data_IF_495588345267
#
_entry.id   IF_495588345267
#
_cell.length_a   1.000
_cell.length_b   1.000
_cell.length_c   1.000
_cell.angle_alpha   90.00
_cell.angle_beta   90.00
_cell.angle_gamma   90.00
#
_symmetry.space_group_name_H-M   'P 1'
#
loop_
_entity.id
_entity.type
_entity.pdbx_description
1 polymer ?
#
# COMPACT_ATOMS: atom_id res chain seq x y z
N UNK A 1 10.50 -24.02 -8.05
CA UNK A 1 9.47 -23.76 -7.26
C UNK A 1 8.59 -24.69 -6.75
N UNK A 2 8.22 -24.33 -5.37
CA UNK A 2 7.09 -24.81 -4.93
C UNK A 2 5.69 -25.59 -5.43
N UNK A 3 5.37 -26.59 -5.05
CA UNK A 3 3.75 -26.67 -5.94
C UNK A 3 3.07 -26.62 -4.98
N UNK A 4 1.90 -26.07 -5.30
CA UNK A 4 0.57 -25.95 -4.27
C UNK A 4 -0.60 -26.35 -5.37
N UNK A 5 -1.68 -26.82 -4.57
CA UNK A 5 -3.22 -26.76 -4.64
C UNK A 5 -3.33 -25.20 -3.93
N UNK A 6 -4.88 -24.98 -4.54
CA UNK A 6 -5.67 -23.77 -4.35
C UNK A 6 -6.86 -24.64 -3.82
N UNK A 7 -7.74 -24.34 -2.49
CA UNK A 7 -9.13 -24.38 -1.95
C UNK A 7 -9.67 -23.34 -1.69
N UNK A 8 -10.91 -23.24 -2.51
CA UNK A 8 -11.76 -21.72 -2.27
C UNK A 8 -13.00 -22.12 -2.43
N UNK A 9 -13.69 -21.77 -1.47
CA UNK A 9 -15.42 -21.90 -1.20
C UNK A 9 -15.88 -20.21 -1.25
N UNK A 10 -16.70 -20.48 -1.93
CA UNK A 10 -17.41 -19.57 -2.95
C UNK A 10 -18.80 -19.47 -1.83
N UNK A 11 -19.31 -18.36 -0.72
CA UNK A 11 -20.35 -18.40 0.25
C UNK A 11 -21.83 -17.46 -0.46
N UNK A 12 -21.69 -17.53 -2.13
CA UNK A 12 -23.09 -16.83 -2.46
C UNK A 12 -21.93 -15.52 -3.61
N UNK A 13 -21.16 -15.35 -3.82
CA UNK A 13 -20.40 -14.43 -4.46
C UNK A 13 -21.12 -14.64 -6.31
N UNK A 14 -20.83 -13.38 -6.58
CA UNK A 14 -21.17 -13.62 -8.33
C UNK A 14 -20.04 -14.14 -8.71
N UNK A 15 -20.04 -14.97 -9.94
CA UNK A 15 -18.98 -16.25 -10.21
C UNK A 15 -17.53 -15.61 -10.74
N UNK A 16 -17.95 -14.38 -11.57
CA UNK A 16 -17.14 -13.32 -11.91
C UNK A 16 -15.69 -12.60 -10.77
N UNK A 17 -16.80 -12.14 -9.64
CA UNK A 17 -15.72 -11.83 -8.73
C UNK A 17 -15.00 -12.90 -7.88
N UNK A 18 -15.83 -14.16 -7.66
CA UNK A 18 -15.24 -15.43 -7.44
C UNK A 18 -13.73 -15.45 -8.44
N UNK A 19 -13.74 -15.86 -9.74
CA UNK A 19 -12.84 -16.13 -10.00
C UNK A 19 -11.99 -14.98 -10.09
N UNK A 20 -11.85 -13.69 -10.16
CA UNK A 20 -11.21 -12.72 -9.68
C UNK A 20 -10.39 -12.95 -8.53
N UNK A 21 -11.39 -13.34 -7.58
CA UNK A 21 -10.42 -13.26 -6.20
C UNK A 21 -9.14 -14.61 -6.30
N UNK A 22 -9.64 -15.53 -7.13
CA UNK A 22 -9.19 -16.72 -7.21
C UNK A 22 -8.05 -16.51 -8.03
N UNK A 23 -8.17 -15.53 -9.26
CA UNK A 23 -6.81 -15.14 -9.86
C UNK A 23 -6.26 -14.30 -9.35
N UNK A 24 -6.32 -13.23 -7.90
CA UNK A 24 -5.23 -12.82 -7.30
C UNK A 24 -4.56 -13.45 -6.38
N UNK A 25 -5.16 -14.78 -5.77
CA UNK A 25 -4.62 -15.54 -4.95
C UNK A 25 -3.09 -16.44 -6.08
N UNK A 26 -3.66 -16.23 -6.90
CA UNK A 26 -2.98 -17.18 -8.00
C UNK A 26 -1.57 -16.49 -7.74
N UNK A 27 -1.70 -15.32 -8.56
CA UNK A 27 -0.95 -13.73 -8.61
C UNK A 27 -0.06 -13.63 -6.94
N UNK A 28 -0.67 -13.86 -5.81
CA UNK A 28 -0.02 -13.64 -4.76
C UNK A 28 1.08 -15.09 -4.54
N UNK A 29 0.61 -16.24 -5.14
CA UNK A 29 1.22 -17.21 -4.85
C UNK A 29 2.55 -17.79 -5.92
N UNK A 30 2.64 -16.92 -6.89
CA UNK A 30 3.58 -16.38 -7.67
C UNK A 30 4.48 -15.53 -7.75
N UNK A 31 3.46 -14.18 -6.61
CA UNK A 31 4.88 -13.85 -6.29
C UNK A 31 5.66 -14.26 -4.54
N UNK A 32 5.35 -15.39 -4.17
CA UNK A 32 6.09 -16.11 -3.48
C UNK A 32 7.28 -17.40 -4.02
N UNK A 33 6.83 -17.12 -5.31
CA UNK A 33 7.46 -18.23 -5.85
C UNK A 33 6.86 -19.51 -5.95
N UNK A 34 5.93 -19.75 -6.19
CA UNK A 34 4.86 -20.91 -5.39
C UNK A 34 3.73 -21.30 -6.90
N UNK A 35 4.27 -22.61 -7.52
CA UNK A 35 3.71 -22.64 -8.76
C UNK A 35 2.39 -23.05 -8.13
N UNK A 36 1.18 -22.68 -8.77
CA UNK A 36 -0.42 -23.31 -8.94
C UNK A 36 -0.52 -24.47 -9.63
N UNK A 37 -0.62 -25.49 -9.17
CA UNK A 37 -1.16 -26.87 -10.19
C UNK A 37 -2.50 -26.90 -10.56
N UNK A 38 -3.20 -27.05 -9.57
CA UNK A 38 -4.63 -26.49 -9.51
C UNK A 38 -5.67 -25.96 -8.86
N UNK A 39 -6.61 -25.91 -8.98
CA UNK A 39 -7.64 -25.21 -7.35
C UNK A 39 -9.49 -25.69 -7.58
N UNK A 40 -9.21 -26.50 -6.45
CA UNK A 40 -10.51 -26.77 -5.78
C UNK A 40 -11.23 -26.29 -5.34
N UNK A 41 -12.61 -25.82 -5.74
CA UNK A 41 -13.75 -24.81 -5.37
C UNK A 41 -14.54 -25.37 -4.77
N UNK A 42 -15.27 -25.07 -3.79
CA UNK A 42 -17.12 -25.53 -3.78
C UNK A 42 -17.72 -24.18 -3.28
N UNK A 43 -18.77 -24.54 -3.45
CA UNK A 43 -20.16 -23.21 -2.98
C UNK A 43 -20.93 -24.26 -1.96
N UNK A 44 -20.98 -23.49 -0.65
CA UNK A 44 -21.00 -23.63 0.49
C UNK A 44 -22.11 -22.17 1.03
N UNK A 45 -23.34 -22.47 1.52
CA UNK A 45 -24.51 -21.19 1.69
C UNK A 45 -23.26 -20.96 3.35
N UNK A 46 -22.77 -21.66 4.10
CA UNK A 46 -21.06 -21.24 5.10
C UNK A 46 -20.43 -22.26 5.19
N UNK A 47 -18.81 -21.71 5.20
CA UNK A 47 -17.91 -22.37 5.68
C UNK A 47 -18.12 -22.84 7.08
N UNK A 48 -17.51 -24.51 6.77
CA UNK A 48 -17.25 -25.49 7.72
C UNK A 48 -16.17 -25.16 8.79
N UNK A 49 -16.51 -24.62 10.20
CA UNK A 49 -15.82 -24.48 11.13
C UNK A 49 -14.45 -25.57 11.51
N UNK A 50 -14.93 -26.43 11.44
CA UNK A 50 -13.75 -27.09 11.35
C UNK A 50 -12.58 -27.80 10.26
N UNK A 51 -13.12 -27.67 8.95
CA UNK A 51 -12.38 -28.31 8.31
C UNK A 51 -12.27 -26.99 6.65
N UNK A 52 -12.63 -26.08 7.05
CA UNK A 52 -13.41 -24.88 5.61
C UNK A 52 -14.23 -25.23 4.57
N UNK A 53 -14.05 -27.18 4.04
CA UNK A 53 -14.93 -27.07 3.16
C UNK A 53 -15.19 -28.40 3.89
N UNK A 54 -16.55 -29.23 3.04
CA UNK A 54 -16.86 -30.40 3.35
C UNK A 54 -16.11 -31.56 3.49
N UNK A 55 -16.23 -32.47 3.85
CA UNK A 55 -15.69 -33.91 4.25
C UNK A 55 -15.03 -34.93 2.69
N UNK A 56 -16.31 -34.49 2.14
CA UNK A 56 -16.18 -35.40 0.85
C UNK A 56 -14.65 -34.74 -0.23
N UNK A 57 -14.92 -33.33 -0.31
CA UNK A 57 -14.04 -32.08 -0.73
C UNK A 57 -12.39 -32.56 -0.14
N UNK A 58 -12.61 -32.69 1.15
CA UNK A 58 -11.38 -33.07 2.02
C UNK A 58 -10.47 -33.92 1.32
N UNK A 59 -11.53 -34.99 1.01
CA UNK A 59 -10.94 -36.37 0.31
C UNK A 59 -11.14 -36.31 -1.04
N UNK A 60 -11.68 -35.11 -1.74
CA UNK A 60 -11.15 -35.06 -3.12
C UNK A 60 -9.84 -34.50 -3.02
N UNK A 61 -9.45 -33.15 -2.70
CA UNK A 61 -8.31 -32.69 -2.25
C UNK A 61 -6.87 -33.27 -2.41
N UNK A 62 -7.19 -34.40 -1.13
CA UNK A 62 -6.41 -35.89 -0.65
C UNK A 62 -5.59 -36.78 -2.25
N UNK A 63 -6.72 -36.97 -2.71
CA UNK A 63 -6.07 -37.42 -3.54
C UNK A 63 -5.88 -37.30 -4.90
N UNK A 64 -6.06 -35.49 -5.48
CA UNK A 64 -5.61 -34.86 -6.08
C UNK A 64 -3.89 -34.52 -5.85
N UNK A 65 -3.48 -34.36 -4.30
CA UNK A 65 -2.47 -34.02 -3.73
C UNK A 65 -1.80 -35.75 -3.90
N UNK A 66 -2.16 -36.49 -4.00
CA UNK A 66 -1.49 -37.82 -3.81
C UNK A 66 -1.32 -38.02 -5.41
N UNK A 67 -1.73 -37.53 -6.41
CA UNK A 67 -1.51 -37.62 -7.97
C UNK A 67 -0.48 -36.71 -8.47
N UNK A 68 -0.77 -35.58 -7.71
CA UNK A 68 0.41 -34.58 -8.66
C UNK A 68 1.69 -34.79 -7.67
N UNK A 69 1.89 -35.15 -6.87
CA UNK A 69 2.76 -35.04 -5.61
C UNK A 69 3.42 -33.71 -5.10
N UNK A 70 2.03 -33.44 -4.29
CA UNK A 70 2.12 -32.13 -4.37
C UNK A 70 2.31 -31.81 -2.77
N UNK A 71 2.99 -31.41 -1.82
CA UNK A 71 2.90 -30.94 -0.06
C UNK A 71 2.37 -29.64 0.26
N UNK A 72 1.82 -28.76 -0.24
CA UNK A 72 1.41 -28.10 0.18
C UNK A 72 -0.59 -27.60 -0.48
N UNK A 73 -1.07 -27.17 0.22
CA UNK A 73 -2.19 -26.34 -0.16
C UNK A 73 -2.55 -25.07 0.56
N UNK A 74 -2.79 -24.22 -0.20
CA UNK A 74 -3.24 -22.88 -0.24
C UNK A 74 -4.71 -22.02 -0.26
N UNK A 75 -5.23 -21.83 0.92
CA UNK A 75 -6.65 -21.69 0.87
C UNK A 75 -6.87 -19.68 0.91
N UNK A 76 -8.22 -19.91 -0.01
CA UNK A 76 -8.18 -18.26 -0.22
C UNK A 76 -8.69 -17.94 0.70
N UNK A 77 -9.26 -18.35 2.15
CA UNK A 77 -9.96 -17.51 3.12
C UNK A 77 -8.55 -17.16 4.26
N UNK A 78 -9.00 -16.61 5.49
CA UNK A 78 -7.85 -16.40 6.61
C UNK A 78 -8.87 -17.70 7.27
N UNK A 79 -7.47 -18.84 7.90
CA UNK A 79 -8.05 -20.00 8.84
C UNK A 79 -8.18 -19.59 9.92
N UNK A 80 -8.80 -20.30 11.10
CA UNK A 80 -8.73 -20.65 12.39
C UNK A 80 -8.09 -21.19 12.28
N UNK A 81 -6.72 -21.28 13.96
CA UNK A 81 -5.64 -22.52 13.97
C UNK A 81 -6.62 -23.82 14.22
N UNK A 82 -7.64 -24.00 14.08
CA UNK A 82 -8.37 -25.60 13.97
C UNK A 82 -8.82 -25.89 12.75
N UNK A 83 -9.25 -25.10 11.99
CA UNK A 83 -8.77 -25.59 10.72
C UNK A 83 -7.73 -25.26 10.01
N UNK A 84 -6.47 -24.79 10.08
CA UNK A 84 -4.99 -25.19 9.87
C UNK A 84 -4.87 -26.60 10.12
N UNK A 85 -5.15 -27.02 11.71
CA UNK A 85 -4.52 -27.95 12.02
C UNK A 85 -5.38 -29.19 11.67
N UNK A 86 -6.63 -29.03 11.44
CA UNK A 86 -7.59 -30.46 11.11
C UNK A 86 -7.16 -30.83 9.24
N UNK A 87 -7.08 -29.66 9.08
CA UNK A 87 -7.00 -29.62 7.28
C UNK A 87 -5.45 -30.44 7.17
N UNK A 88 -4.59 -29.74 8.23
CA UNK A 88 -2.91 -30.51 7.83
C UNK A 88 -3.01 -31.72 8.33
N UNK A 89 -3.86 -32.39 9.03
CA UNK A 89 -3.99 -33.55 9.92
C UNK A 89 -4.69 -35.01 8.85
N UNK A 90 -5.58 -34.23 7.99
CA UNK A 90 -6.73 -34.80 6.96
C UNK A 90 -5.75 -35.30 5.81
N UNK A 91 -5.26 -33.84 5.48
CA UNK A 91 -3.95 -33.94 3.94
C UNK A 91 -2.85 -34.43 4.17
N UNK A 92 -2.70 -34.48 5.54
CA UNK A 92 -0.86 -35.11 5.41
C UNK A 92 0.02 -34.02 5.00
N UNK A 93 -0.28 -33.17 4.33
CA UNK A 93 0.26 -31.60 3.90
C UNK A 93 0.53 -30.74 4.73
N UNK A 94 1.78 -30.06 3.95
CA UNK A 94 1.40 -28.19 4.82
C UNK A 94 0.00 -27.07 4.33
N UNK A 95 -0.28 -26.43 5.24
CA UNK A 95 -1.37 -26.19 4.74
C UNK A 95 -1.61 -24.16 5.30
N UNK A 96 -2.00 -23.43 4.01
CA UNK A 96 -1.59 -21.83 4.36
C UNK A 96 -2.32 -21.19 3.86
N UNK A 97 -2.91 -20.24 4.61
CA UNK A 97 -4.04 -19.02 4.20
C UNK A 97 -2.98 -18.12 3.22
N UNK A 98 -4.19 -17.20 2.97
CA UNK A 98 -3.82 -16.19 2.48
C UNK A 98 -3.50 -15.18 3.02
N UNK A 99 -3.59 -15.09 4.09
CA UNK A 99 -2.74 -14.19 5.32
C UNK A 99 -1.35 -14.36 5.53
N UNK A 100 -1.05 -15.71 5.09
CA UNK A 100 0.25 -16.15 5.47
C UNK A 100 1.37 -15.90 4.07
N UNK A 101 0.54 -16.37 3.16
CA UNK A 101 0.87 -15.83 1.77
C UNK A 101 1.36 -14.16 1.73
N UNK A 102 0.28 -13.32 1.90
CA UNK A 102 0.76 -12.03 2.00
C UNK A 102 1.94 -11.61 3.10
N UNK A 103 1.97 -12.13 4.17
CA UNK A 103 3.04 -11.86 5.41
C UNK A 103 4.28 -12.79 4.30
N UNK A 104 3.86 -13.66 4.05
CA UNK A 104 5.71 -14.04 3.15
C UNK A 104 6.14 -13.35 2.06
N UNK A 105 5.50 -12.78 1.68
CA UNK A 105 5.62 -11.94 -0.03
C UNK A 105 6.27 -10.57 1.08
N UNK A 106 6.09 -9.83 2.32
CA UNK A 106 5.90 -8.76 2.59
C UNK A 106 7.62 -8.96 3.59
N UNK A 107 7.55 -10.29 4.34
CA UNK A 107 8.86 -10.95 4.24
C UNK A 107 9.73 -10.75 3.44
N UNK A 108 9.38 -10.88 2.29
CA UNK A 108 10.98 -11.39 1.20
C UNK A 108 11.15 -10.22 0.68
N UNK A 109 9.86 -9.02 1.08
CA UNK A 109 10.08 -7.22 0.44
C UNK A 109 10.83 -6.39 1.31
N UNK A 110 10.58 -7.00 2.74
CA UNK A 110 11.35 -6.33 3.88
C UNK A 110 12.41 -5.66 3.47
N UNK A 111 13.13 -4.80 2.99
CA UNK A 111 14.23 -3.82 2.92
C UNK A 111 14.83 -3.30 4.50
N UNK A 112 14.01 -2.38 4.84
CA UNK A 112 14.70 -1.00 6.11
C UNK A 112 13.92 -1.83 7.22
N UNK A 113 14.85 -1.34 8.18
CA UNK A 113 14.90 -1.74 10.14
C UNK A 113 13.33 -1.72 10.22
N UNK A 114 12.12 -0.64 9.62
CA UNK A 114 10.84 -0.53 9.88
C UNK A 114 10.17 -1.33 9.46
N UNK A 115 10.03 -1.71 8.44
CA UNK A 115 9.36 -2.82 7.28
C UNK A 115 9.62 -4.00 7.87
N UNK A 116 11.31 -4.65 8.29
CA UNK A 116 11.36 -5.93 8.94
C UNK A 116 10.43 -6.03 10.11
N UNK A 117 10.81 -4.84 11.36
CA UNK A 117 9.67 -4.88 12.42
C UNK A 117 8.22 -5.12 12.24
N UNK A 118 7.48 -4.41 11.14
CA UNK A 118 6.09 -4.49 11.13
C UNK A 118 5.94 -5.46 10.55
N UNK A 119 6.44 -6.23 9.55
CA UNK A 119 6.42 -7.83 8.62
C UNK A 119 6.60 -8.51 10.43
N UNK A 120 7.79 -8.70 11.34
CA UNK A 120 8.03 -9.90 12.48
C UNK A 120 6.63 -9.65 12.95
N UNK A 121 6.00 -8.12 13.53
CA UNK A 121 4.94 -7.92 14.26
C UNK A 121 3.62 -8.59 14.05
N UNK A 122 3.23 -8.25 12.49
CA UNK A 122 2.39 -9.16 12.29
C UNK A 122 2.77 -10.55 12.06
N UNK A 123 3.53 -10.65 11.62
CA UNK A 123 3.88 -12.77 11.54
C UNK A 123 3.77 -13.25 13.18
N UNK A 124 4.05 -12.68 14.29
CA UNK A 124 4.07 -12.86 15.59
C UNK A 124 2.53 -12.84 16.24
N UNK A 125 1.97 -11.77 15.42
CA UNK A 125 0.20 -11.47 15.78
C UNK A 125 0.01 -12.71 15.14
N UNK A 126 -0.27 -13.76 13.89
CA UNK A 126 -0.50 -14.12 12.83
C UNK A 126 -0.38 -15.50 13.93
N UNK A 127 1.15 -15.86 14.53
CA UNK A 127 1.70 -17.17 14.66
C UNK A 127 1.06 -17.40 16.26
N UNK A 128 1.20 -16.44 16.88
CA UNK A 128 0.34 -16.41 18.45
C UNK A 128 -0.58 -17.31 18.86
N UNK A 129 -1.86 -17.05 17.99
CA UNK A 129 -3.03 -17.92 18.36
C UNK A 129 -2.78 -19.58 17.88
N UNK A 130 -2.00 -19.49 16.52
CA UNK A 130 -1.76 -20.85 16.06
C UNK A 130 -0.82 -21.96 16.57
N UNK A 131 0.02 -21.32 17.76
CA UNK A 131 0.74 -22.27 18.60
C UNK A 131 0.17 -22.66 19.65
N UNK A 132 -1.02 -22.06 20.25
CA UNK A 132 -2.09 -22.99 20.48
C UNK A 132 -3.11 -24.43 20.11
N UNK A 133 -2.98 -24.70 18.84
CA UNK A 133 -4.02 -25.54 18.24
C UNK A 133 -2.87 -26.57 17.77
N UNK A 134 -1.56 -25.94 17.10
CA UNK A 134 -0.55 -27.31 17.50
C UNK A 134 -0.02 -27.80 18.11
N UNK A 135 -0.19 -27.60 19.95
CA UNK A 135 0.43 -28.74 20.92
C UNK A 135 -1.16 -29.27 21.25
N UNK A 136 -2.03 -28.89 21.21
CA UNK A 136 -3.51 -30.06 21.26
C UNK A 136 -3.40 -31.58 20.77
N UNK A 137 -2.46 -31.51 19.11
CA UNK A 137 -2.90 -32.80 18.93
C UNK A 137 -1.88 -33.48 19.15
N UNK A 138 -0.32 -32.70 19.38
CA UNK A 138 1.07 -33.57 19.37
C UNK A 138 0.85 -34.20 21.24
N UNK A 139 -0.23 -33.81 21.79
CA UNK A 139 -0.61 -33.93 22.95
C UNK A 139 -1.68 -35.68 23.48
N UNK A 140 -2.24 -35.60 22.21
CA UNK A 140 -2.75 -36.53 22.17
C UNK A 140 -2.56 -37.82 21.42
N UNK A 141 -1.26 -37.71 20.52
CA UNK A 141 -0.62 -38.63 20.03
C UNK A 141 0.47 -39.54 20.63
N UNK A 142 0.54 -39.11 22.11
CA UNK A 142 1.38 -40.14 23.15
C UNK A 142 0.34 -40.22 24.14
N UNK A 143 -0.81 -40.60 24.03
CA UNK A 143 -1.82 -40.84 24.67
C UNK A 143 -2.19 -42.43 24.36
N UNK A 144 -1.46 -43.36 24.00
CA UNK A 144 -1.71 -44.55 23.31
C UNK A 144 0.07 -45.47 24.00
N UNK A 145 0.13 -45.21 25.39
CA UNK A 145 1.09 -45.87 25.56
C UNK A 145 1.02 -45.93 27.34
N UNK A 146 0.76 -47.28 27.85
CA UNK A 146 1.28 -47.53 29.12
C UNK A 146 2.15 -46.42 30.09
N UNK A 147 2.31 -45.86 30.76
CA UNK A 147 2.89 -45.90 32.01
C UNK A 147 3.58 -44.17 32.21
N UNK A 148 3.61 -43.34 32.52
CA UNK A 148 4.42 -42.25 32.73
C UNK A 148 3.04 -41.14 33.37
N UNK A 149 3.76 -40.88 34.81
CA UNK A 149 2.94 -39.16 35.06
C UNK A 149 3.79 -38.19 35.01
N UNK A 150 5.12 -38.47 34.11
CA UNK A 150 5.44 -37.27 34.07
C UNK A 150 5.66 -36.49 32.34
N UNK A 151 4.99 -37.02 31.61
CA UNK A 151 4.95 -36.49 30.23
C UNK A 151 3.81 -35.22 30.40
N UNK A 152 2.92 -35.09 30.83
CA UNK A 152 1.79 -33.92 30.76
C UNK A 152 2.41 -32.35 30.70
N UNK A 153 3.50 -32.38 31.98
CA UNK A 153 3.81 -31.11 32.50
C UNK A 153 4.89 -30.39 31.06
N UNK A 154 5.75 -31.16 30.57
CA UNK A 154 6.47 -30.58 29.24
C UNK A 154 6.24 -30.12 28.81
N UNK A 155 5.39 -31.02 27.59
CA UNK A 155 4.46 -30.08 26.13
C UNK A 155 4.10 -28.25 26.92
N UNK A 156 3.44 -29.01 28.01
CA UNK A 156 2.32 -27.29 28.56
C UNK A 156 3.10 -26.57 28.76
N UNK A 157 4.30 -26.53 29.04
CA UNK A 157 5.40 -26.19 30.00
C UNK A 157 5.93 -25.25 28.87
N UNK A 158 6.13 -26.26 27.43
CA UNK A 158 6.85 -25.34 26.17
C UNK A 158 6.47 -24.31 25.76
N UNK A 159 5.14 -24.38 25.57
CA UNK A 159 4.13 -23.66 24.96
C UNK A 159 3.99 -22.66 25.58
N UNK A 160 3.92 -22.33 26.45
CA UNK A 160 3.60 -21.04 27.93
C UNK A 160 4.95 -20.41 27.69
N UNK A 161 6.08 -21.47 27.49
CA UNK A 161 7.38 -20.51 27.34
C UNK A 161 7.30 -19.91 25.95
N UNK A 162 7.40 -20.59 25.12
CA UNK A 162 6.93 -20.34 23.37
C UNK A 162 5.88 -19.05 23.14
N UNK A 163 4.87 -19.31 23.77
CA UNK A 163 3.63 -17.84 23.98
C UNK A 163 4.46 -16.83 24.69
N UNK A 164 5.23 -17.13 25.48
CA UNK A 164 5.65 -15.59 26.63
C UNK A 164 6.79 -15.01 25.84
N UNK A 165 7.79 -16.19 25.24
CA UNK A 165 8.54 -15.31 24.56
C UNK A 165 8.13 -14.45 23.36
N UNK A 166 7.28 -15.03 22.40
CA UNK A 166 6.37 -14.25 21.30
C UNK A 166 5.48 -12.94 22.08
N UNK A 167 5.11 -13.25 22.98
CA UNK A 167 4.05 -11.52 23.70
C UNK A 167 5.81 -11.08 24.02
N UNK A 168 6.56 -11.32 24.29
CA UNK A 168 7.57 -10.35 24.75
C UNK A 168 8.09 -9.90 23.39
N UNK A 169 8.20 -10.50 22.59
CA UNK A 169 8.65 -9.54 21.24
C UNK A 169 7.73 -8.86 20.71
N UNK A 170 6.51 -9.06 20.52
CA UNK A 170 5.44 -8.20 20.22
C UNK A 170 5.70 -7.13 20.61
N UNK A 171 5.49 -6.80 22.36
CA UNK A 171 6.11 -5.52 23.06
C UNK A 171 7.21 -4.97 22.42
N UNK A 172 8.44 -5.70 22.79
CA UNK A 172 9.75 -5.27 22.54
C UNK A 172 9.47 -4.32 20.78
N UNK A 173 8.97 -5.03 19.70
CA UNK A 173 8.56 -4.41 18.67
C UNK A 173 7.91 -3.23 18.43
N UNK A 174 6.65 -3.40 19.01
CA UNK A 174 5.88 -2.25 19.34
C UNK A 174 6.11 -0.73 20.20
N UNK A 175 7.80 -1.14 20.98
CA UNK A 175 8.09 -0.17 21.48
C UNK A 175 8.68 0.59 20.67
N UNK A 176 9.88 -0.12 19.62
CA UNK A 176 10.98 0.39 18.87
C UNK A 176 9.97 0.69 18.13
N UNK A 177 8.84 0.12 17.46
CA UNK A 177 8.74 1.29 15.99
C UNK A 177 7.44 2.44 16.46
N UNK A 178 7.43 2.46 17.89
CA UNK A 178 6.78 4.06 18.77
C UNK A 178 7.71 4.99 18.53
N UNK A 179 9.13 4.27 18.60
CA UNK A 179 10.25 5.19 18.88
C UNK A 179 10.35 5.70 17.41
N UNK A 180 10.66 4.92 16.60
CA UNK A 180 10.67 5.10 14.97
C UNK A 180 9.60 6.14 14.20
N UNK A 181 8.20 6.10 14.85
CA UNK A 181 7.17 6.96 14.50
C UNK A 181 7.26 8.27 15.24
N UNK A 182 8.26 8.59 16.45
CA UNK A 182 8.10 10.26 17.00
C UNK A 182 9.38 10.67 16.13
N UNK A 183 10.40 9.67 15.68
CA UNK A 183 11.50 10.04 14.91
C UNK A 183 10.65 11.34 13.58
N UNK A 184 9.81 10.35 12.78
CA UNK A 184 9.36 10.76 11.70
C UNK A 184 8.53 11.99 11.80
N UNK A 185 7.51 12.19 13.42
CA UNK A 185 6.52 13.41 13.63
C UNK A 185 7.87 14.45 13.84
N UNK A 186 9.10 14.40 14.09
CA UNK A 186 9.74 15.26 14.06
C UNK A 186 10.37 16.20 12.42
N UNK A 187 10.69 14.70 11.89
CA UNK A 187 10.79 14.81 10.07
C UNK A 187 10.00 15.73 9.91
N UNK A 188 8.53 15.27 9.92
CA UNK A 188 7.60 15.79 9.01
C UNK A 188 6.75 17.23 9.88
N UNK A 189 7.32 17.72 10.81
CA UNK A 189 7.00 18.97 11.44
C UNK A 189 8.30 19.94 10.78
N UNK A 190 9.43 19.57 10.51
CA UNK A 190 10.43 20.20 10.07
C UNK A 190 9.95 20.59 8.37
N UNK A 191 9.66 19.94 7.53
CA UNK A 191 8.72 19.39 6.44
C UNK A 191 7.76 20.62 6.10
N UNK A 192 6.81 20.63 6.94
CA UNK A 192 5.84 21.50 7.25
C UNK A 192 6.33 23.04 7.27
N UNK A 193 7.43 23.04 8.55
CA UNK A 193 7.13 24.22 8.22
C UNK A 193 8.37 25.38 7.69
N UNK A 194 8.50 24.24 6.32
CA UNK A 194 9.69 24.74 5.17
C UNK A 194 8.02 25.30 4.18
N UNK A 195 6.65 24.53 4.39
CA UNK A 195 5.61 24.64 3.53
C UNK A 195 6.09 23.94 1.99
N UNK A 196 6.88 22.59 2.46
CA UNK A 196 6.47 21.40 1.39
C UNK A 196 4.83 20.73 1.44
N UNK A 197 4.61 20.79 -0.21
CA UNK A 197 3.58 20.19 -0.13
C UNK A 197 3.98 18.57 -0.52
N UNK A 198 2.90 17.61 -0.37
CA UNK A 198 2.81 16.28 0.14
C UNK A 198 1.75 15.79 -0.90
N UNK A 199 1.83 14.78 -2.04
CA UNK A 199 1.23 14.29 -2.59
C UNK A 199 1.28 12.34 -2.42
N UNK A 200 0.00 11.96 -2.19
CA UNK A 200 0.10 10.79 -1.91
C UNK A 200 -0.29 9.90 -3.09
N UNK A 201 0.58 8.37 -4.31
CA UNK A 201 -0.01 7.49 -4.44
C UNK A 201 -0.69 6.73 -3.70
N UNK A 202 -2.26 6.27 -3.40
CA UNK A 202 -2.92 5.59 -3.57
C UNK A 202 -3.60 4.47 -4.58
N UNK A 203 -3.55 3.32 -4.33
CA UNK A 203 -4.65 2.33 -5.20
C UNK A 203 -4.42 0.71 -4.67
N UNK A 204 -4.95 -0.37 -5.13
CA UNK A 204 -4.74 -1.33 -5.51
C UNK A 204 -3.67 -2.18 -5.93
N UNK A 205 -2.89 -2.96 -5.68
CA UNK A 205 -1.65 -3.60 -6.12
C UNK A 205 -1.86 -4.07 -7.42
N UNK A 206 -0.57 -3.77 -8.27
CA UNK A 206 -0.77 -3.83 -9.32
C UNK A 206 -1.27 -2.74 -10.22
N UNK A 207 -2.11 -1.53 -9.77
CA UNK A 207 -2.44 -0.49 -10.15
C UNK A 207 -1.72 0.46 -11.30
N UNK A 208 -0.13 0.33 -10.60
CA UNK A 208 0.53 1.12 -11.29
C UNK A 208 1.46 2.04 -11.10
N UNK A 209 0.85 2.47 -9.11
CA UNK A 209 1.35 3.58 -8.51
C UNK A 209 2.78 3.47 -8.82
N UNK A 210 3.92 2.89 -8.59
CA UNK A 210 5.63 3.23 -8.65
C UNK A 210 5.80 3.55 -10.45
N UNK A 211 5.11 2.57 -11.22
CA UNK A 211 5.06 3.71 -12.92
C UNK A 211 4.93 4.67 -12.96
N UNK A 212 3.41 5.33 -12.54
CA UNK A 212 2.83 6.42 -12.22
C UNK A 212 3.86 7.12 -11.50
N UNK A 213 4.78 6.84 -10.12
CA UNK A 213 5.73 7.82 -9.65
C UNK A 213 6.57 7.66 -10.74
N UNK A 214 7.33 6.76 -11.31
CA UNK A 214 8.05 6.90 -12.44
C UNK A 214 8.39 7.66 -13.63
N UNK A 215 7.08 7.76 -14.09
CA UNK A 215 6.74 8.73 -15.25
C UNK A 215 6.83 9.89 -14.91
N UNK A 216 5.89 10.35 -14.02
CA UNK A 216 6.11 11.57 -13.26
C UNK A 216 7.05 12.28 -13.13
N UNK A 217 8.57 11.49 -12.45
CA UNK A 217 9.52 11.87 -12.62
C UNK A 217 10.58 11.76 -13.58
N UNK A 218 10.72 11.22 -14.73
CA UNK A 218 10.82 11.64 -15.92
C UNK A 218 10.37 13.04 -16.63
N UNK A 219 9.16 13.49 -16.33
CA UNK A 219 8.91 15.10 -16.86
C UNK A 219 9.50 16.21 -15.52
N UNK A 220 9.98 15.25 -14.46
CA UNK A 220 11.01 16.77 -13.47
C UNK A 220 12.18 17.09 -13.91
N UNK A 221 12.43 17.75 -13.56
CA UNK A 221 13.52 19.15 -13.84
C UNK A 221 14.76 18.30 -13.29
N UNK A 222 14.77 17.91 -12.21
CA UNK A 222 15.38 17.21 -11.26
C UNK A 222 15.60 15.35 -11.52
N UNK A 223 16.10 15.48 -12.22
CA UNK A 223 16.95 13.79 -13.06
C UNK A 223 17.45 13.03 -11.54
N UNK A 224 16.27 12.39 -10.69
CA UNK A 224 17.00 11.40 -10.13
C UNK A 224 17.02 10.06 -9.84
N UNK A 225 17.18 9.18 -9.18
CA UNK A 225 17.48 7.29 -9.78
C UNK A 225 15.53 7.05 -9.45
N UNK A 226 15.56 6.06 -10.48
CA UNK A 226 14.01 5.54 -10.46
C UNK A 226 13.79 4.88 -9.38
N UNK A 227 12.79 4.53 -9.29
CA UNK A 227 11.68 3.62 -8.74
C UNK A 227 11.49 2.53 -9.40
N UNK A 228 12.02 0.85 -8.45
CA UNK A 228 11.88 -0.38 -8.67
C UNK A 228 10.62 -0.57 -9.32
N UNK A 229 10.36 -1.28 -10.90
CA UNK A 229 9.31 -1.33 -11.11
C UNK A 229 9.38 -2.76 -11.38
N UNK A 230 8.09 -3.34 -10.91
CA UNK A 230 7.89 -5.04 -11.24
C UNK A 230 6.41 -4.64 -11.91
N UNK A 231 5.70 -5.86 -12.46
CA UNK A 231 4.52 -6.56 -12.78
C UNK A 231 4.10 -7.60 -11.73
N UNK A 232 4.08 -7.14 -10.70
CA UNK A 232 3.89 -8.21 -9.22
C UNK A 232 3.25 -7.65 -8.13
N UNK A 233 2.35 -8.73 -8.05
CA UNK A 233 1.94 -7.68 -6.52
C UNK A 233 2.68 -7.23 -5.62
N UNK A 234 2.20 -6.31 -4.58
CA UNK A 234 3.10 -5.30 -3.35
C UNK A 234 4.51 -5.47 -3.83
N UNK A 235 4.58 -4.52 -5.36
CA UNK A 235 6.20 -4.65 -5.48
C UNK A 235 7.13 -3.45 -4.74
N UNK A 236 5.90 -2.56 -3.90
CA UNK A 236 6.12 -1.71 -3.20
C UNK A 236 6.33 -2.00 -1.68
N UNK A 237 6.70 -2.12 -0.91
CA UNK A 237 6.26 -2.15 0.37
C UNK A 237 6.52 -1.12 1.21
N UNK A 238 7.37 -0.59 0.93
CA UNK A 238 8.17 0.56 1.92
C UNK A 238 7.85 1.81 1.27
N UNK A 239 7.00 3.04 2.20
CA UNK A 239 6.86 4.17 1.16
C UNK A 239 8.21 4.71 0.44
N UNK A 240 8.31 5.12 -0.47
CA UNK A 240 9.34 5.98 -1.23
C UNK A 240 8.83 7.29 -1.30
N UNK A 241 9.29 8.02 -0.99
CA UNK A 241 8.83 9.96 -0.90
C UNK A 241 10.31 10.56 -2.56
N UNK A 242 9.72 10.85 -3.08
CA UNK A 242 10.60 11.55 -4.11
C UNK A 242 10.13 13.53 -4.67
N UNK A 243 10.91 13.87 -4.44
CA UNK A 243 10.77 15.62 -5.11
C UNK A 243 10.31 15.26 -6.36
N UNK A 244 9.40 15.46 -6.35
CA UNK A 244 8.91 16.50 -8.10
C UNK A 244 9.41 17.66 -8.21
N UNK A 245 9.82 18.42 -9.21
CA UNK A 245 10.04 19.93 -9.82
C UNK A 245 9.66 19.82 -11.05
N UNK A 246 8.80 20.53 -10.75
CA UNK A 246 7.44 21.36 -12.82
C UNK A 246 8.65 22.39 -13.08
N UNK A 247 8.32 22.26 -14.38
CA UNK A 247 8.26 23.56 -14.89
C UNK A 247 8.17 24.99 -14.91
N UNK A 248 6.91 24.96 -13.74
CA UNK A 248 6.72 26.27 -13.60
C UNK A 248 7.09 26.55 -12.02
N UNK A 249 8.51 26.10 -11.66
CA UNK A 249 9.20 25.59 -10.28
C UNK A 249 8.73 25.41 -9.34
N UNK A 250 7.27 24.78 -9.72
CA UNK A 250 7.19 24.41 -7.81
C UNK A 250 7.00 23.04 -7.53
N UNK A 251 7.57 22.79 -6.29
CA UNK A 251 7.88 21.67 -5.63
C UNK A 251 7.14 21.14 -5.21
N UNK A 252 6.96 19.90 -5.37
CA UNK A 252 6.44 18.87 -3.93
C UNK A 252 6.97 17.50 -4.01
N UNK A 253 6.32 16.57 -2.75
CA UNK A 253 6.86 15.49 -2.43
C UNK A 253 5.76 14.24 -3.16
N UNK A 254 6.23 13.46 -4.23
CA UNK A 254 5.08 12.12 -4.27
C UNK A 254 5.80 11.40 -3.16
N UNK A 255 4.97 10.35 -2.74
CA UNK A 255 5.46 9.15 -2.16
C UNK A 255 4.25 8.03 -2.36
N UNK A 256 5.01 6.97 -2.82
CA UNK A 256 4.59 5.80 -3.37
C UNK A 256 4.08 5.04 -1.88
N UNK A 257 2.79 4.80 -1.91
CA UNK A 257 2.66 3.39 -0.51
C UNK A 257 2.62 2.13 -1.27
N UNK A 258 2.30 1.45 -0.04
CA UNK A 258 1.80 -0.12 -0.54
C UNK A 258 0.26 -0.01 -0.96
N UNK A 259 0.42 -1.09 -1.73
CA UNK A 259 -0.93 -1.55 -2.99
C UNK A 259 -1.90 -2.15 -1.61
N UNK A 260 -3.24 -1.85 -1.95
CA UNK A 260 -4.15 -2.74 -1.21
C UNK A 260 -4.34 -3.49 -2.06
N UNK A 261 -4.79 -4.78 -1.14
CA UNK A 261 -5.65 -5.92 -1.82
C UNK A 261 -7.30 -6.66 -0.84
N UNK A 262 -7.95 -6.92 -1.87
CA UNK A 262 -8.53 -7.98 -1.02
C UNK A 262 -8.70 -8.83 0.00
N UNK A 263 -9.25 -8.84 1.07
CA UNK A 263 -9.21 -9.80 2.02
C UNK A 263 -8.06 -9.57 3.33
N UNK A 264 -7.17 -7.63 2.96
CA UNK A 264 -6.06 -7.71 3.87
C UNK A 264 -6.24 -7.80 4.89
N UNK A 265 -5.76 -8.86 6.20
CA UNK A 265 -6.02 -9.09 7.31
C UNK A 265 -5.64 -7.55 8.49
N UNK A 266 -6.41 -7.48 9.26
CA UNK A 266 -6.85 -6.53 9.82
C UNK A 266 -5.31 -6.33 10.89
N UNK A 267 -4.89 -7.48 11.14
CA UNK A 267 -3.35 -7.38 11.77
C UNK A 267 -2.28 -6.94 10.96
N UNK A 268 -2.54 -7.41 9.20
CA UNK A 268 -1.52 -6.63 8.94
C UNK A 268 -1.72 -5.17 8.85
N UNK A 269 -3.03 -4.69 8.56
CA UNK A 269 -3.42 -3.02 8.39
C UNK A 269 -3.05 -2.64 10.16
N UNK A 270 -2.97 -3.12 10.69
CA UNK A 270 -2.38 -2.89 12.19
C UNK A 270 -1.14 -2.32 12.46
N UNK A 271 -0.58 -3.34 11.55
CA UNK A 271 1.25 -3.93 12.07
C UNK A 271 1.94 -2.57 11.02
N UNK A 272 1.14 -2.20 9.57
CA UNK A 272 1.61 -1.61 8.96
C UNK A 272 1.04 0.24 9.12
N UNK A 273 0.26 0.13 10.10
CA UNK A 273 -0.67 1.37 10.24
C UNK A 273 0.46 2.79 10.49
N UNK A 274 1.08 2.85 10.99
CA UNK A 274 2.66 3.52 10.82
C UNK A 274 3.28 4.44 9.51
N UNK A 275 3.21 3.15 9.04
CA UNK A 275 3.70 3.43 7.35
C UNK A 275 2.35 3.99 6.21
N UNK A 276 0.95 3.72 6.58
CA UNK A 276 -0.27 4.28 6.00
C UNK A 276 -0.57 5.25 6.35
N UNK A 277 -0.08 5.70 7.99
CA UNK A 277 -0.61 7.25 8.33
C UNK A 277 0.43 7.78 7.23
N UNK A 278 1.13 7.36 6.69
CA UNK A 278 1.90 8.82 6.05
C UNK A 278 0.73 9.37 4.64
N UNK A 279 -0.01 8.38 4.03
CA UNK A 279 -1.23 8.88 3.59
C UNK A 279 -2.35 10.29 3.93
N UNK A 280 -2.43 9.97 5.46
CA UNK A 280 -3.56 10.73 6.03
C UNK A 280 -2.63 12.15 6.50
N UNK A 281 -1.35 12.48 6.16
CA UNK A 281 -0.20 13.56 6.49
C UNK A 281 -0.31 14.15 4.85
N UNK A 282 -0.86 13.28 3.97
CA UNK A 282 -0.66 13.77 2.57
C UNK A 282 -1.76 15.22 2.30
N UNK A 283 -1.43 16.29 1.53
CA UNK A 283 -1.74 17.09 0.97
C UNK A 283 -2.91 16.96 0.27
N UNK A 284 -2.62 15.86 -0.90
CA UNK A 284 -3.20 15.60 -2.29
C UNK A 284 -3.20 13.61 -1.93
N UNK A 285 -4.39 13.39 -2.73
CA UNK A 285 -4.53 11.57 -2.88
C UNK A 285 -4.54 11.85 -4.58
N UNK A 286 -3.52 10.88 -4.85
CA UNK A 286 -3.40 10.18 -6.30
C UNK A 286 -3.64 8.80 -6.15
N UNK A 287 -5.54 9.00 -6.47
CA UNK A 287 -5.86 7.25 -6.75
C UNK A 287 -5.66 6.47 -7.60
N UNK A 288 -4.75 6.01 -8.09
CA UNK A 288 -4.03 4.89 -9.15
C UNK A 288 -5.57 4.05 -9.27
N UNK A 289 -6.19 3.90 -10.52
CA UNK A 289 -6.87 2.66 -10.67
C UNK A 289 -6.48 2.15 -12.09
N UNK A 290 -5.84 0.72 -12.16
CA UNK A 290 -6.39 0.23 -13.58
C UNK A 290 -7.29 -0.25 -13.70
N UNK A 291 -7.70 0.81 -14.86
CA UNK A 291 -8.35 1.26 -16.14
C UNK A 291 -9.19 -0.49 -17.01
N UNK A 292 -8.11 -1.32 -16.86
CA UNK A 292 -8.12 -2.52 -17.58
C UNK A 292 -8.77 -3.57 -17.05
N UNK A 293 -8.94 -3.22 -15.81
CA UNK A 293 -9.78 -4.05 -14.70
C UNK A 293 -11.01 -4.72 -14.79
N UNK A 294 -12.25 -4.97 -15.04
CA UNK A 294 -13.35 -4.83 -15.24
C UNK A 294 -13.63 -4.82 -14.10
N UNK A 295 -13.60 -5.03 -13.33
CA UNK A 295 -13.88 -4.90 -11.42
C UNK A 295 -13.30 -3.71 -10.68
N UNK A 296 -12.59 -3.09 -11.37
CA UNK A 296 -12.12 -2.06 -11.11
C UNK A 296 -12.60 -0.66 -9.95
N UNK A 297 -14.19 -0.36 -9.79
CA UNK A 297 -14.84 -0.08 -9.08
C UNK A 297 -15.04 -0.82 -7.89
N UNK A 298 -14.99 -2.16 -7.53
CA UNK A 298 -14.78 -2.97 -6.31
C UNK A 298 -13.43 -2.46 -5.87
N UNK A 299 -12.25 -2.59 -6.73
CA UNK A 299 -11.33 -1.93 -5.87
C UNK A 299 -10.73 -0.54 -5.23
N UNK A 300 -11.63 0.37 -6.30
CA UNK A 300 -11.91 2.02 -5.76
C UNK A 300 -12.50 1.61 -4.30
N UNK A 301 -13.51 0.81 -4.18
CA UNK A 301 -14.40 0.69 -2.78
C UNK A 301 -13.46 0.45 -1.42
N UNK A 302 -12.75 -1.02 -1.93
CA UNK A 302 -11.66 -1.20 -0.64
C UNK A 302 -10.42 0.00 -0.92
N UNK A 303 -10.09 0.54 -1.41
CA UNK A 303 -9.31 1.14 -1.43
C UNK A 303 -9.71 2.49 -0.44
N UNK A 304 -10.73 3.28 -0.83
CA UNK A 304 -12.15 3.58 0.21
C UNK A 304 -12.30 3.60 1.44
N UNK A 305 -12.35 2.38 1.48
CA UNK A 305 -12.91 2.08 2.68
C UNK A 305 -11.66 1.83 4.04
N UNK A 306 -10.54 1.82 3.32
CA UNK A 306 -8.75 1.36 3.72
C UNK A 306 -8.66 3.10 4.04
N UNK A 307 -8.85 3.89 3.32
CA UNK A 307 -9.03 5.09 3.72
C UNK A 307 -9.44 5.91 4.70
N UNK A 308 -10.62 5.90 4.56
CA UNK A 308 -11.61 5.77 5.71
C UNK A 308 -11.27 5.33 7.30
N UNK A 309 -10.44 4.07 7.41
CA UNK A 309 -9.78 3.60 8.43
C UNK A 309 -8.83 4.31 8.65
N UNK A 310 -7.37 5.41 7.82
CA UNK A 310 -6.96 6.09 8.17
C UNK A 310 -6.98 7.47 8.36
N UNK A 311 -8.94 7.95 8.30
CA UNK A 311 -8.92 8.99 8.47
C UNK A 311 -8.44 10.42 7.91
N UNK A 312 -8.32 9.48 6.11
CA UNK A 312 -7.58 10.28 5.24
C UNK A 312 -8.88 10.61 4.42
N UNK A 313 -10.12 10.30 3.85
CA UNK A 313 -10.90 10.35 3.21
C UNK A 313 -11.82 11.43 2.88
N UNK A 314 -11.10 12.94 4.15
CA UNK A 314 -11.38 14.03 3.76
C UNK A 314 -9.83 14.26 2.76
N UNK A 315 -8.96 14.29 2.48
CA UNK A 315 -8.05 14.99 1.73
C UNK A 315 -8.49 15.36 0.47
N UNK A 316 -8.34 15.88 -0.25
CA UNK A 316 -8.24 16.08 -1.55
C UNK A 316 -8.19 14.71 -2.60
N UNK A 317 -8.70 14.52 -3.36
CA UNK A 317 -8.51 13.77 -4.31
C UNK A 317 -8.31 13.86 -5.77
N UNK A 318 -7.45 13.22 -6.64
CA UNK A 318 -7.17 13.14 -7.87
C UNK A 318 -7.65 11.43 -8.06
N UNK A 319 -8.97 10.78 -9.34
CA UNK A 319 -8.61 9.46 -9.86
C UNK A 319 -8.05 9.69 -10.89
N UNK A 320 -6.96 8.43 -10.78
CA UNK A 320 -6.56 8.48 -11.96
C UNK A 320 -6.36 7.36 -12.64
N UNK A 321 -7.27 7.18 -13.53
CA UNK A 321 -7.45 5.83 -14.63
C UNK A 321 -6.24 5.12 -15.16
N UNK A 322 -5.23 4.01 -15.13
CA UNK A 322 -3.94 4.11 -15.68
C UNK A 322 -4.30 3.06 -16.54
N UNK A 323 -3.21 2.87 -17.63
CA UNK A 323 -3.29 1.62 -18.21
C UNK A 323 -4.27 1.48 -19.47
N UNK A 324 -4.75 2.81 -19.97
CA UNK A 324 -5.39 2.93 -20.98
C UNK A 324 -4.93 2.67 -22.20
N UNK A 325 -3.27 1.84 -22.36
CA UNK A 325 -2.89 1.36 -23.25
C UNK A 325 -3.47 0.44 -23.34
N UNK A 326 -3.67 -0.49 -22.65
CA UNK A 326 -4.41 -1.99 -22.21
C UNK A 326 -5.95 -1.64 -23.50
N UNK A 327 -6.56 -0.23 -22.75
CA UNK A 327 -7.89 -0.49 -23.04
C UNK A 327 -8.34 -0.31 -25.17
N UNK A 328 -9.34 -1.15 -25.16
CA UNK A 328 -10.17 -0.96 -26.84
C UNK A 328 -10.87 0.51 -26.43
N UNK A 329 -10.77 1.27 -27.69
CA UNK A 329 -12.00 2.22 -28.05
C UNK A 329 -12.90 2.23 -27.35
N UNK A 330 -12.95 3.35 -26.47
CA UNK A 330 -14.70 3.75 -25.70
C UNK A 330 -14.54 3.85 -24.17
N UNK A 331 -13.54 3.84 -23.37
CA UNK A 331 -13.93 3.72 -22.02
C UNK A 331 -14.26 5.42 -21.78
N UNK A 332 -15.17 5.32 -20.74
CA UNK A 332 -15.65 6.88 -20.45
C UNK A 332 -15.21 6.32 -18.60
N UNK A 333 -14.84 7.73 -17.91
CA UNK A 333 -14.75 7.67 -16.61
C UNK A 333 -16.11 8.12 -15.91
N UNK A 334 -16.63 7.38 -15.38
CA UNK A 334 -17.69 7.64 -14.74
C UNK A 334 -18.55 9.22 -14.20
N UNK A 335 -19.28 9.43 -13.93
CA UNK A 335 -19.46 11.49 -13.77
C UNK A 335 -19.51 11.67 -12.14
N UNK A 336 -19.00 10.48 -11.28
CA UNK A 336 -19.39 10.74 -10.23
C UNK A 336 -17.97 11.04 -9.78
N UNK A 337 -17.08 10.51 -10.67
CA UNK A 337 -15.59 10.83 -10.38
C UNK A 337 -15.06 12.24 -10.47
N UNK A 338 -15.36 13.35 -10.09
CA UNK A 338 -15.61 15.28 -10.48
C UNK A 338 -14.00 15.66 -10.81
N UNK A 339 -13.13 15.09 -10.11
CA UNK A 339 -11.14 15.12 -10.34
C UNK A 339 -10.81 13.69 -10.70
N UNK A 340 -10.99 13.54 -12.33
CA UNK A 340 -10.02 12.26 -12.89
C UNK A 340 -9.73 12.69 -13.90
N UNK A 341 -8.37 11.69 -14.13
CA UNK A 341 -7.71 11.75 -15.31
C UNK A 341 -7.72 10.25 -16.02
N UNK A 342 -7.54 10.06 -17.19
CA UNK A 342 -7.17 8.71 -17.36
C UNK A 342 -5.69 9.16 -18.43
N UNK A 343 -4.68 8.21 -17.47
CA UNK A 343 -3.28 7.65 -18.02
C UNK A 343 -2.46 6.97 -18.75
N UNK A 344 -1.49 6.85 -19.46
CA UNK A 344 -0.48 5.89 -19.38
C UNK A 344 0.46 5.98 -19.19
N UNK A 345 0.91 5.40 -17.43
CA UNK A 345 2.09 5.68 -17.60
C UNK A 345 3.17 5.07 -18.00
N UNK A 346 2.59 3.66 -18.80
CA UNK A 346 3.63 3.45 -19.66
C UNK A 346 3.76 3.85 -20.75
N UNK A 347 3.03 4.45 -21.94
CA UNK A 347 3.34 5.16 -22.86
C UNK A 347 4.09 6.68 -22.57
N UNK A 348 3.54 7.37 -21.38
CA UNK A 348 3.32 8.43 -21.20
C UNK A 348 2.37 9.15 -21.33
N UNK A 349 1.10 8.62 -21.58
CA UNK A 349 0.07 9.63 -22.19
C UNK A 349 -0.72 10.40 -20.73
N UNK A 350 -0.96 11.76 -21.31
CA UNK A 350 -1.90 12.80 -20.43
C UNK A 350 -0.78 13.27 -19.00
N UNK A 351 0.77 12.63 -18.75
CA UNK A 351 1.01 12.64 -17.47
C UNK A 351 1.28 14.44 -17.36
N UNK A 352 1.22 15.35 -18.82
CA UNK A 352 1.48 16.74 -18.62
C UNK A 352 0.44 16.93 -17.94
N UNK A 353 -0.79 16.42 -18.37
CA UNK A 353 -2.61 17.10 -17.91
C UNK A 353 -2.52 16.38 -16.39
N UNK A 354 -1.60 15.51 -15.92
CA UNK A 354 -1.99 15.15 -14.68
C UNK A 354 -1.04 16.14 -14.22
N UNK A 355 -0.04 16.54 -13.93
CA UNK A 355 0.96 17.36 -13.03
C UNK A 355 0.16 18.54 -13.36
N UNK A 356 -0.48 19.37 -14.21
CA UNK A 356 -1.06 20.50 -14.13
C UNK A 356 -2.46 20.24 -13.45
N UNK A 357 -3.25 19.54 -12.76
CA UNK A 357 -4.18 19.17 -11.87
C UNK A 357 -3.13 19.00 -10.91
N UNK A 358 -2.19 18.24 -10.67
CA UNK A 358 -1.59 18.04 -8.93
C UNK A 358 -1.36 19.82 -9.19
N UNK A 359 -0.99 20.27 -9.53
CA UNK A 359 0.20 21.89 -9.16
C UNK A 359 -1.69 22.67 -9.09
N UNK A 360 -2.58 22.60 -9.61
CA UNK A 360 -3.60 23.49 -9.40
C UNK A 360 -4.17 22.74 -8.09
N UNK A 361 -4.17 21.64 -7.67
CA UNK A 361 -4.73 21.23 -6.45
C UNK A 361 -3.88 21.40 -5.15
N UNK A 362 -1.92 21.54 -5.48
CA UNK A 362 -1.75 21.28 -4.63
C UNK A 362 -1.25 22.97 -3.97
N UNK A 363 -1.42 23.50 -4.74
CA UNK A 363 -0.99 25.59 -4.73
C UNK A 363 -2.04 25.93 -5.02
N UNK A 364 -3.60 25.98 -5.14
CA UNK A 364 -4.88 26.47 -4.91
C UNK A 364 -4.97 27.88 -4.18
N UNK A 365 -4.01 27.50 -3.20
CA UNK A 365 -3.57 28.36 -1.93
C UNK A 365 -2.98 30.00 -2.11
N UNK A 366 -2.19 29.55 -3.36
CA UNK A 366 -0.80 30.95 -3.50
C UNK A 366 -1.38 31.76 -3.64
N UNK A 367 -0.94 32.66 -3.06
CA UNK A 367 -1.75 34.38 -3.22
C UNK A 367 -0.46 35.01 -4.02
N UNK A 368 -1.81 35.60 -5.51
CA UNK A 368 -1.42 36.56 -6.37
C UNK A 368 -0.75 37.96 -5.66
N UNK A 369 0.88 37.89 -5.78
CA UNK A 369 1.39 39.06 -6.00
C UNK A 369 2.32 39.80 -6.87
N UNK A 370 1.90 41.18 -6.69
CA UNK A 370 3.03 41.90 -7.91
C UNK A 370 3.98 42.63 -6.70
N UNK A 371 5.36 42.40 -7.21
CA UNK A 371 6.59 42.67 -6.23
C UNK A 371 7.63 43.18 -6.94
N UNK A 372 7.71 44.34 -6.50
CA UNK A 372 9.33 45.45 -6.53
C UNK A 372 10.09 45.03 -5.82
N UNK A 373 11.32 44.12 -6.10
CA UNK A 373 12.20 43.76 -5.32
C UNK A 373 13.57 44.32 -5.99
N UNK A 374 14.40 45.54 -4.70
CA UNK A 374 15.08 45.68 -5.11
C UNK A 374 16.88 44.92 -5.27
N UNK A 375 17.87 45.04 -6.21
CA UNK A 375 18.80 44.43 -6.38
C UNK A 375 19.78 44.43 -5.01
N UNK A 376 19.35 44.90 -4.22
CA UNK A 376 20.14 44.41 -2.67
C UNK A 376 19.15 42.90 -2.15
N UNK A 377 18.32 42.86 -2.62
CA UNK A 377 17.46 41.48 -1.94
C UNK A 377 17.40 40.52 -3.03
N UNK A 378 18.92 40.29 -3.42
CA UNK A 378 18.56 39.40 -4.20
C UNK A 378 18.45 37.95 -3.89
N UNK A 379 18.67 37.94 -2.21
CA UNK A 379 17.89 36.61 -1.22
C UNK A 379 17.03 36.09 -1.50
N UNK A 380 16.02 37.46 -1.76
CA UNK A 380 14.47 37.10 -2.02
C UNK A 380 14.07 36.64 -3.22
N UNK A 381 14.45 37.40 -4.09
CA UNK A 381 14.58 37.01 -5.63
C UNK A 381 15.04 35.25 -6.05
N UNK A 382 16.15 35.20 -5.40
CA UNK A 382 16.47 33.71 -5.56
C UNK A 382 15.54 32.58 -4.72
N UNK A 383 14.76 33.08 -3.54
CA UNK A 383 13.80 32.10 -2.93
C UNK A 383 12.34 32.28 -3.73
N UNK A 384 12.06 33.42 -4.22
CA UNK A 384 10.88 33.32 -5.16
C UNK A 384 11.02 32.76 -6.41
N UNK A 385 12.45 32.61 -7.02
CA UNK A 385 12.63 31.81 -8.31
C UNK A 385 12.39 30.21 -7.75
N UNK A 386 13.19 29.76 -6.95
CA UNK A 386 12.88 28.62 -6.07
C UNK A 386 11.36 27.57 -5.69
N UNK A 387 11.21 28.52 -5.43
CA UNK A 387 9.79 28.28 -4.52
C UNK A 387 8.46 29.08 -4.63
N UNK A 388 8.16 30.03 -6.27
CA UNK A 388 7.05 30.18 -6.14
C UNK A 388 6.75 30.17 -7.92
N UNK A 389 5.41 30.33 -8.41
CA UNK A 389 5.26 30.42 -9.77
C UNK A 389 5.60 31.88 -10.07
N UNK A 390 6.38 32.47 -11.06
CA UNK A 390 6.53 33.54 -11.92
C UNK A 390 5.98 33.40 -13.13
N UNK A 391 4.68 34.32 -13.13
CA UNK A 391 3.68 34.70 -14.21
C UNK A 391 4.56 35.44 -15.17
N UNK A 392 4.97 36.74 -14.50
CA UNK A 392 6.00 37.56 -15.31
C UNK A 392 7.08 38.11 -14.57
N UNK A 393 7.89 38.94 -15.16
CA UNK A 393 9.37 39.08 -15.11
C UNK A 393 10.14 40.05 -15.78
N UNK A 394 10.22 41.28 -14.91
CA UNK A 394 10.86 42.56 -16.05
C UNK A 394 11.83 42.97 -14.83
N UNK A 395 12.66 43.18 -15.53
CA UNK A 395 14.20 43.94 -15.36
C UNK A 395 14.14 45.56 -15.21
N UNK A 396 13.97 46.44 -13.54
CA UNK A 396 13.97 47.89 -14.21
C UNK A 396 15.22 48.01 -13.79
N UNK A 397 15.24 49.82 -13.85
CA UNK A 397 17.03 50.14 -13.33
C UNK A 397 17.35 50.14 -11.94
N UNK A 398 16.25 49.75 -11.35
CA UNK A 398 16.41 49.56 -9.85
C UNK A 398 15.47 48.65 -8.88
N UNK A 399 15.55 47.23 -9.72
CA UNK A 399 14.92 46.21 -9.24
C UNK A 399 14.21 45.12 -10.06
N UNK A 400 14.17 44.22 -9.68
CA UNK A 400 12.41 43.04 -10.51
C UNK A 400 11.53 43.47 -10.23
N UNK A 401 10.68 43.96 -11.32
CA UNK A 401 9.33 43.84 -11.10
C UNK A 401 8.82 42.36 -11.41
N UNK A 402 7.87 41.71 -10.14
CA UNK A 402 7.63 40.18 -10.49
C UNK A 402 6.22 40.41 -10.55
N UNK A 403 5.43 39.42 -11.06
CA UNK A 403 4.07 39.09 -10.89
C UNK A 403 4.20 37.56 -10.53
N UNK A 404 4.43 37.15 -9.21
CA UNK A 404 4.01 35.74 -9.12
C UNK A 404 2.89 35.37 -7.38
N UNK A 405 3.34 34.34 -8.09
CA UNK A 405 2.31 33.44 -6.97
C UNK A 405 2.96 32.92 -6.03
N UNK A 406 2.84 33.04 -4.45
CA UNK A 406 3.39 32.75 -3.42
C UNK A 406 2.58 32.05 -2.54
N UNK A 407 3.57 31.28 -1.65
CA UNK A 407 3.00 30.23 -0.59
C UNK A 407 2.72 31.45 0.61
N UNK A 408 2.07 31.21 1.72
CA UNK A 408 1.68 31.94 2.93
C UNK A 408 2.88 31.98 3.39
N UNK A 409 3.87 30.96 3.69
CA UNK A 409 5.12 31.24 4.28
C UNK A 409 6.06 32.28 3.38
N UNK A 410 5.78 32.68 1.91
CA UNK A 410 6.56 32.98 1.29
C UNK A 410 6.18 34.82 1.58
N UNK A 411 4.86 34.98 1.61
CA UNK A 411 4.10 35.93 1.57
C UNK A 411 4.54 36.56 2.72
N UNK A 412 4.69 35.79 3.82
CA UNK A 412 5.32 36.62 4.93
C UNK A 412 6.81 37.27 5.13
N UNK A 413 7.28 36.86 4.15
CA UNK A 413 8.73 37.27 4.31
C UNK A 413 8.85 38.21 2.66
N UNK A 414 7.87 38.99 1.97
CA UNK A 414 7.68 39.47 0.99
C UNK A 414 6.96 40.31 0.46
N UNK A 415 5.76 40.23 1.23
CA UNK A 415 4.75 41.31 1.56
C UNK A 415 5.60 42.72 1.51
N UNK A 416 6.34 43.04 2.14
CA UNK A 416 6.61 44.49 1.97
C UNK A 416 7.06 45.24 0.96
N UNK A 417 7.43 44.20 0.05
CA UNK A 417 7.76 44.66 -1.51
C UNK A 417 6.23 44.83 -2.21
N UNK A 418 5.45 44.00 -1.83
CA UNK A 418 3.68 44.27 -3.01
C UNK A 418 3.78 46.12 -3.13
N UNK A 419 2.95 45.72 -4.37
CA UNK A 419 2.40 47.04 -5.35
C UNK A 419 1.50 46.71 -5.60
N UNK A 420 0.58 47.93 -5.97
CA UNK A 420 -0.90 47.53 -5.89
C UNK A 420 -0.49 47.52 -7.56
N UNK A 421 -1.39 46.96 -7.89
CA UNK A 421 -1.59 46.94 -9.73
C UNK A 421 -1.42 48.31 -10.89
N UNK A 422 -2.45 49.47 -10.23
CA UNK A 422 -2.47 50.55 -10.33
C UNK A 422 -1.61 51.16 -11.08
N UNK A 423 -0.36 51.20 -9.92
CA UNK A 423 0.79 51.91 -10.74
C UNK A 423 1.61 51.60 -11.81
N UNK A 424 0.59 51.38 -13.20
CA UNK A 424 1.59 51.65 -14.56
C UNK A 424 0.93 52.98 -14.98
N UNK A 425 2.27 53.74 -14.38
CA UNK A 425 2.27 55.04 -15.02
C UNK A 425 3.58 55.44 -15.23
#
# INVERSE_FOLDING_TARGET
MDKAMIIAVNTGKPANEFNEELSELIKLCEACEIEVLDTLTQNLSRINPNTYIGSGKVQEMKLLLESEECGIVVVNDELSPLQVSNLEKELGVDVFDRTYIILEIFSRRARTKEAKLQVQLASNIYQLPRLVGAHKHLSRQRGTGSGALHGRGGGEMKLELDRRLISKQINDIKAELKELKNLRKTQRKLRKKQGMKVASLVGYTNSGKSSTLNALLSYSISKRKEVYEKDMLFATLETSTRLVKTENNLSFLLTDTVGFVNKLPHQLVEAFKSTLEEISEADLILHIIDSSNQNYEKQIEVTNRVLKELNADKIPMIYVFNKIDLLEDGFFIPPLYEKAIKISAKNGDNLDLLLTMIEDELFQDYRLLYLKLPFSRIDLYSKIKENAIIEEELIEEDGYLLKTKVSDHLYELVHKYHINKDRKN
#
